data_IF_174465889789
#
_entry.id   IF_174465889789
#
_cell.length_a   1.000
_cell.length_b   1.000
_cell.length_c   1.000
_cell.angle_alpha   90.00
_cell.angle_beta   90.00
_cell.angle_gamma   90.00
#
_symmetry.space_group_name_H-M   'P 1'
#
loop_
_entity.id
_entity.type
_entity.pdbx_description
1 polymer ?
#
# COMPACT_ATOMS: atom_id res chain seq x y z
N UNK A 1 27.24 -0.06 17.06
CA UNK A 1 25.75 -0.18 17.07
C UNK A 1 25.00 0.01 15.84
N UNK A 2 25.03 -0.89 15.06
CA UNK A 2 24.55 -0.95 13.77
C UNK A 2 22.74 -0.13 13.21
N UNK A 3 22.73 0.45 12.56
CA UNK A 3 21.05 1.39 12.21
C UNK A 3 20.46 0.20 12.73
N UNK A 4 20.48 -1.43 11.71
CA UNK A 4 19.52 -2.18 11.94
C UNK A 4 19.27 -2.72 13.36
N UNK A 5 19.95 -2.75 14.75
CA UNK A 5 19.23 -2.70 15.76
C UNK A 5 18.51 -1.72 16.14
N UNK A 6 18.98 -0.28 15.84
CA UNK A 6 18.00 0.73 16.09
C UNK A 6 16.58 0.75 16.26
N UNK A 7 16.43 0.07 14.83
CA UNK A 7 15.25 0.22 13.74
C UNK A 7 14.26 -0.73 14.28
N UNK A 8 14.84 -2.20 14.58
CA UNK A 8 14.55 -2.85 15.45
C UNK A 8 14.00 -2.65 16.90
N UNK A 9 14.79 -1.81 17.81
CA UNK A 9 13.95 -1.53 19.38
C UNK A 9 12.93 -0.46 19.03
N UNK A 10 13.02 0.55 18.23
CA UNK A 10 11.95 1.17 17.84
C UNK A 10 10.91 0.42 17.44
N UNK A 11 10.83 -0.62 16.68
CA UNK A 11 9.60 -1.59 15.96
C UNK A 11 9.04 -2.08 17.16
N UNK A 12 9.88 -3.18 18.45
CA UNK A 12 9.29 -3.72 19.07
C UNK A 12 8.75 -2.91 20.24
N UNK A 13 9.01 -1.46 20.36
CA UNK A 13 8.38 -0.40 21.45
C UNK A 13 6.84 0.26 20.80
N UNK A 14 7.10 0.38 19.47
CA UNK A 14 5.28 0.85 19.06
C UNK A 14 4.19 -0.49 18.21
N UNK A 15 5.22 -1.70 18.26
CA UNK A 15 4.37 -2.44 17.43
C UNK A 15 3.78 -2.57 16.16
N UNK A 16 4.50 -1.42 15.71
CA UNK A 16 5.01 -1.46 14.33
C UNK A 16 5.86 -2.55 13.17
N UNK A 17 5.23 -2.62 12.26
CA UNK A 17 6.43 -3.66 11.49
C UNK A 17 7.68 -2.32 11.01
N UNK A 18 9.21 -3.29 11.05
CA UNK A 18 9.97 -2.59 10.78
C UNK A 18 10.08 -1.98 9.69
N UNK A 19 10.06 -0.43 9.04
CA UNK A 19 10.54 0.15 8.00
C UNK A 19 9.31 1.09 8.02
N UNK A 20 7.98 0.95 8.85
CA UNK A 20 6.99 2.05 8.62
C UNK A 20 7.45 3.48 9.63
N UNK A 21 7.50 4.27 8.81
CA UNK A 21 7.62 5.73 9.44
C UNK A 21 6.64 6.75 9.83
N UNK A 22 6.57 7.40 10.67
CA UNK A 22 4.95 8.44 10.79
C UNK A 22 5.67 9.99 9.97
N UNK A 23 4.84 10.15 9.36
CA UNK A 23 5.04 11.80 8.70
C UNK A 23 4.43 12.48 9.62
N UNK A 24 5.19 13.56 10.09
CA UNK A 24 4.84 14.31 11.08
C UNK A 24 4.24 15.40 10.73
N UNK A 25 4.61 15.79 9.25
CA UNK A 25 3.80 17.53 8.71
C UNK A 25 3.25 17.24 7.55
N UNK A 26 2.35 17.97 7.04
CA UNK A 26 2.66 18.70 5.87
C UNK A 26 0.97 17.54 5.43
N UNK A 27 0.86 17.62 4.01
CA UNK A 27 -1.01 17.13 4.14
C UNK A 27 -0.90 15.40 4.36
N UNK A 28 0.40 14.84 4.68
CA UNK A 28 0.35 13.25 5.12
C UNK A 28 0.12 13.10 6.36
N UNK A 29 0.58 14.61 7.33
CA UNK A 29 0.87 14.17 8.68
C UNK A 29 0.01 13.31 9.23
N UNK A 30 0.04 12.21 9.93
CA UNK A 30 -0.46 11.48 10.44
C UNK A 30 -0.43 9.68 9.82
N UNK A 31 0.14 9.92 8.30
CA UNK A 31 0.28 8.39 7.67
C UNK A 31 1.67 8.18 7.88
N UNK A 32 1.49 6.86 7.52
CA UNK A 32 3.21 6.21 7.36
C UNK A 32 3.97 5.80 5.88
N UNK A 33 4.77 5.91 5.82
CA UNK A 33 5.71 5.70 4.89
C UNK A 33 6.52 4.48 5.01
N UNK A 34 7.35 3.78 3.77
CA UNK A 34 8.15 2.89 4.15
C UNK A 34 9.59 3.87 4.06
N UNK A 35 10.35 3.35 4.73
CA UNK A 35 12.14 3.67 4.93
C UNK A 35 12.98 1.90 5.27
N UNK A 36 14.20 1.82 4.21
CA UNK A 36 14.35 2.82 3.05
C UNK A 36 13.43 2.43 2.46
N UNK A 37 12.73 4.22 1.13
CA UNK A 37 11.87 3.61 0.16
C UNK A 37 12.24 2.30 -0.66
N UNK A 38 11.11 1.79 -1.15
CA UNK A 38 10.85 1.29 -2.81
C UNK A 38 11.01 2.39 -3.77
N UNK A 39 12.09 2.16 -4.25
CA UNK A 39 12.60 2.77 -5.50
C UNK A 39 11.76 2.80 -6.74
N UNK A 40 10.71 2.05 -7.08
CA UNK A 40 9.77 2.05 -7.32
C UNK A 40 8.68 2.70 -7.56
N UNK A 41 8.53 2.05 -6.66
CA UNK A 41 6.87 3.05 -5.62
C UNK A 41 7.20 4.47 -5.30
N UNK A 42 8.09 4.73 -5.13
CA UNK A 42 8.93 5.84 -4.54
C UNK A 42 8.36 7.15 -5.90
N UNK A 43 9.35 5.96 -7.28
CA UNK A 43 8.55 6.51 -8.65
C UNK A 43 7.25 6.87 -9.16
N UNK A 44 6.68 5.58 -8.69
CA UNK A 44 5.49 5.51 -9.49
C UNK A 44 4.36 6.38 -8.28
N UNK A 45 4.69 6.59 -6.83
CA UNK A 45 3.90 7.00 -5.79
C UNK A 45 4.63 8.65 -5.29
N UNK A 46 4.70 9.30 -4.64
CA UNK A 46 4.94 8.41 -2.76
C UNK A 46 2.95 7.66 -2.81
N UNK A 47 3.10 6.41 -1.61
CA UNK A 47 2.08 5.78 -1.56
C UNK A 47 2.38 5.87 0.11
N UNK A 48 1.16 5.85 1.13
CA UNK A 48 1.17 6.01 2.56
C UNK A 48 -0.07 5.06 2.73
N UNK A 49 -0.11 4.85 4.44
CA UNK A 49 -0.80 4.13 4.74
C UNK A 49 -1.52 4.43 6.42
N UNK A 50 -2.63 4.07 6.89
CA UNK A 50 -2.71 4.22 8.24
C UNK A 50 -3.45 3.61 9.04
N UNK A 51 -3.53 3.56 10.11
CA UNK A 51 -5.02 2.20 10.84
C UNK A 51 -6.07 3.15 10.32
N UNK A 52 -7.38 2.38 10.55
CA UNK A 52 -8.50 3.52 10.67
C UNK A 52 -8.93 2.86 12.54
N UNK A 53 -10.07 3.54 12.79
CA UNK A 53 -10.64 3.85 14.39
C UNK A 53 -10.93 2.32 14.84
N UNK A 54 -11.46 1.42 13.40
CA UNK A 54 -12.23 0.15 13.65
C UNK A 54 -11.10 -0.51 13.11
N UNK A 55 -10.38 -0.41 13.30
CA UNK A 55 -8.98 -1.43 13.35
C UNK A 55 -8.40 -2.05 12.03
N UNK A 56 -9.33 -1.90 10.56
CA UNK A 56 -8.81 -1.62 9.17
C UNK A 56 -7.34 -0.93 8.91
N UNK A 57 -7.30 -1.01 7.89
CA UNK A 57 -5.99 0.26 7.00
C UNK A 57 -6.81 0.34 5.73
N UNK A 58 -6.34 2.06 5.76
CA UNK A 58 -6.30 2.49 4.62
C UNK A 58 -4.87 2.62 3.76
N UNK A 59 -4.76 2.82 2.50
CA UNK A 59 -3.26 3.09 2.13
C UNK A 59 -4.08 4.55 1.33
N UNK A 60 -2.86 5.32 0.76
CA UNK A 60 -3.08 6.48 0.62
C UNK A 60 -2.23 6.49 -0.86
N UNK A 61 -2.87 7.54 -2.09
CA UNK A 61 -2.31 8.03 -3.33
C UNK A 61 -2.46 9.22 -3.67
N UNK A 62 -1.90 10.13 -3.46
CA UNK A 62 -2.13 11.88 -4.38
C UNK A 62 -1.42 11.59 -5.68
N UNK A 63 -1.95 11.05 -6.93
CA UNK A 63 -1.33 11.01 -7.96
C UNK A 63 -0.92 12.33 -8.38
N UNK A 64 0.03 12.53 -9.84
CA UNK A 64 0.11 13.75 -9.77
C UNK A 64 0.26 13.96 -11.28
N UNK A 65 0.98 14.67 -11.98
CA UNK A 65 0.78 14.96 -13.34
C UNK A 65 1.76 13.54 -14.12
N UNK A 66 2.92 13.26 -13.52
CA UNK A 66 3.67 12.23 -14.14
C UNK A 66 2.91 11.14 -14.31
N UNK A 67 1.76 10.74 -13.03
CA UNK A 67 0.96 9.16 -13.16
C UNK A 67 -0.31 9.81 -14.24
N UNK A 68 -0.03 10.87 -15.25
CA UNK A 68 -1.17 10.76 -16.56
C UNK A 68 -0.92 9.85 -17.55
N UNK A 69 -1.95 9.24 -18.07
CA UNK A 69 -1.93 8.53 -19.48
C UNK A 69 -2.23 9.83 -20.56
N UNK A 70 -2.14 9.67 -21.81
CA UNK A 70 -2.42 10.66 -23.03
C UNK A 70 -3.65 11.29 -22.72
N UNK A 71 -4.71 10.41 -22.53
CA UNK A 71 -6.17 11.20 -22.11
C UNK A 71 -6.04 12.48 -21.19
N UNK A 72 -5.30 11.98 -20.35
CA UNK A 72 -5.46 13.18 -19.00
C UNK A 72 -5.94 12.59 -17.41
N UNK A 73 -6.27 11.13 -17.73
CA UNK A 73 -6.52 10.60 -16.28
C UNK A 73 -5.19 9.91 -15.85
N UNK A 74 -5.54 9.24 -14.84
CA UNK A 74 -4.40 8.55 -14.27
C UNK A 74 -4.25 7.20 -15.25
N UNK A 75 -2.63 6.93 -15.24
CA UNK A 75 -2.70 6.04 -16.27
C UNK A 75 -2.76 4.51 -15.73
N UNK A 76 -3.46 3.40 -15.81
CA UNK A 76 -3.67 2.57 -15.27
C UNK A 76 -2.39 1.83 -14.59
N UNK A 77 -1.26 1.87 -15.18
CA UNK A 77 0.19 1.40 -14.79
C UNK A 77 0.07 1.94 -12.88
N UNK A 78 -0.03 2.96 -12.88
CA UNK A 78 0.05 4.05 -11.95
C UNK A 78 -1.10 3.51 -10.58
N UNK A 79 -2.10 3.22 -11.25
CA UNK A 79 -3.44 2.94 -10.18
C UNK A 79 -2.91 1.22 -9.71
N UNK A 80 -2.66 0.14 -10.98
CA UNK A 80 -2.38 -1.09 -10.60
C UNK A 80 -0.90 -1.15 -9.49
N UNK A 81 -0.02 0.09 -9.72
CA UNK A 81 1.38 -0.34 -8.64
C UNK A 81 0.60 0.21 -7.62
N UNK A 82 -0.08 1.35 -7.72
CA UNK A 82 -0.45 1.53 -5.76
C UNK A 82 -1.46 -0.04 -5.25
N UNK A 83 -2.31 -0.57 -6.16
CA UNK A 83 -3.17 -1.82 -5.70
C UNK A 83 -1.93 -3.21 -5.17
N UNK A 84 -0.60 -3.26 -5.62
CA UNK A 84 0.39 -3.88 -5.12
C UNK A 84 0.84 -3.24 -4.05
N UNK A 85 1.04 -2.46 -4.04
CA UNK A 85 1.67 -1.47 -2.49
C UNK A 85 0.35 -2.30 -1.67
N UNK A 86 -0.81 -1.77 -1.79
CA UNK A 86 -2.43 -2.10 -1.16
C UNK A 86 -2.07 -3.29 -0.79
N UNK A 87 -2.15 -4.12 -1.17
CA UNK A 87 -2.43 -5.88 -0.91
C UNK A 87 -1.09 -6.13 -0.03
N UNK A 88 0.26 -5.78 0.04
CA UNK A 88 1.11 -5.87 1.17
C UNK A 88 0.65 -5.61 2.34
N UNK A 89 0.17 -4.05 2.18
CA UNK A 89 -0.31 -3.59 3.36
C UNK A 89 -1.08 -4.46 4.05
N UNK A 90 -2.57 -4.49 3.27
CA UNK A 90 -3.72 -5.60 3.85
C UNK A 90 -3.81 -7.07 4.18
N UNK A 91 -2.49 -7.38 3.55
CA UNK A 91 -1.95 -8.84 4.06
C UNK A 91 -1.11 -8.94 5.38
N UNK A 92 -0.34 -7.79 5.32
CA UNK A 92 0.02 -7.57 6.89
C UNK A 92 -0.44 -6.64 7.92
N UNK A 93 -1.49 -6.05 7.38
CA UNK A 93 -1.34 -4.98 8.60
C UNK A 93 -0.64 -3.96 8.82
N UNK A 94 -0.38 -3.29 10.01
CA UNK A 94 0.56 -2.19 10.50
C UNK A 94 1.57 -2.96 11.65
N UNK A 95 1.35 -4.05 11.62
CA UNK A 95 2.16 -5.13 12.81
C UNK A 95 2.99 -5.95 11.98
N UNK A 96 2.25 -6.43 10.52
CA UNK A 96 3.47 -8.06 10.65
C UNK A 96 3.97 -7.87 8.89
N UNK A 97 5.36 -7.92 8.86
CA UNK A 97 5.48 -7.53 7.50
C UNK A 97 5.21 -9.17 6.80
N UNK A 98 4.67 -8.50 5.70
CA UNK A 98 4.83 -9.98 4.62
C UNK A 98 6.19 -10.26 3.48
N UNK A 99 6.61 -10.68 3.95
CA UNK A 99 8.08 -10.99 3.19
C UNK A 99 7.17 -11.98 1.49
N UNK A 100 7.50 -11.74 0.78
CA UNK A 100 6.51 -12.24 -0.20
C UNK A 100 6.78 -11.60 -1.73
N UNK A 101 6.12 -12.15 -3.14
CA UNK A 101 6.19 -11.50 -4.03
C UNK A 101 4.61 -11.49 -4.72
N UNK A 102 4.30 -10.71 -5.37
CA UNK A 102 2.76 -10.80 -5.98
C UNK A 102 2.75 -12.45 -6.95
N UNK A 103 2.00 -13.24 -7.37
CA UNK A 103 2.25 -14.31 -7.72
C UNK A 103 1.01 -14.06 -9.00
N UNK A 104 -0.12 -13.64 -8.75
CA UNK A 104 -1.10 -12.74 -9.77
C UNK A 104 -1.71 -12.03 -8.86
N UNK A 105 -2.46 -11.27 -10.16
CA UNK A 105 -3.34 -9.55 -9.82
C UNK A 105 -4.16 -9.36 -11.22
N UNK A 106 -5.14 -9.47 -10.68
CA UNK A 106 -6.20 -9.12 -11.47
C UNK A 106 -6.95 -7.69 -11.37
N UNK A 107 -6.88 -7.00 -12.07
CA UNK A 107 -7.56 -5.18 -11.82
C UNK A 107 -8.53 -5.29 -12.83
N UNK A 108 -10.05 -4.63 -12.02
CA UNK A 108 -10.94 -4.21 -13.24
C UNK A 108 -11.06 -2.75 -12.81
N UNK A 109 -10.76 -1.88 -13.77
CA UNK A 109 -10.82 -0.75 -13.87
C UNK A 109 -12.25 -0.20 -14.15
N UNK A 110 -12.94 0.44 -13.28
CA UNK A 110 -14.38 0.35 -13.02
C UNK A 110 -14.67 2.11 -13.10
N UNK A 111 -13.53 3.21 -13.26
CA UNK A 111 -13.71 4.90 -13.07
C UNK A 111 -12.47 5.16 -13.47
N UNK A 112 -12.53 6.39 -13.77
CA UNK A 112 -11.30 7.31 -14.07
C UNK A 112 -10.62 7.81 -12.57
N UNK A 113 -9.91 8.33 -12.85
CA UNK A 113 -8.86 9.37 -11.31
C UNK A 113 -8.53 9.89 -12.01
N UNK A 114 -7.93 11.22 -11.61
CA UNK A 114 -7.64 12.86 -11.82
C UNK A 114 -6.32 13.19 -11.15
N UNK A 115 -5.30 13.37 -11.84
CA UNK A 115 -4.82 13.98 -11.16
C UNK A 115 -5.03 15.24 -9.74
N UNK A 116 -4.17 15.02 -8.36
CA UNK A 116 -4.32 16.10 -7.44
C UNK A 116 -5.76 15.74 -6.74
N UNK A 117 -6.44 14.21 -6.71
CA UNK A 117 -7.30 13.80 -5.96
C UNK A 117 -6.92 12.71 -5.12
N UNK A 118 -7.28 12.73 -3.89
CA UNK A 118 -6.45 11.89 -2.71
C UNK A 118 -7.37 10.61 -3.60
N UNK A 119 -6.76 9.33 -3.81
CA UNK A 119 -7.50 7.93 -4.08
C UNK A 119 -6.98 6.85 -2.37
N UNK A 120 -7.69 6.40 -2.43
CA UNK A 120 -7.91 5.39 -1.01
C UNK A 120 -8.06 3.95 -1.70
N UNK A 121 -7.07 3.32 -0.90
CA UNK A 121 -7.59 1.87 -1.24
C UNK A 121 -7.37 1.14 0.46
N UNK A 122 -8.66 0.30 0.13
CA UNK A 122 -9.41 -0.82 1.59
C UNK A 122 -9.28 -2.13 0.58
N UNK A 123 -8.94 -2.98 1.42
CA UNK A 123 -9.60 -4.45 1.05
C UNK A 123 -9.21 -5.39 2.38
N UNK A 124 -9.31 -6.66 1.91
CA UNK A 124 -9.20 -7.49 3.28
C UNK A 124 -8.55 -8.77 2.83
N UNK A 125 -7.97 -9.51 3.67
CA UNK A 125 -7.32 -10.95 3.50
C UNK A 125 -8.43 -12.16 3.30
N UNK A 126 -8.98 -11.84 2.16
CA UNK A 126 -9.38 -13.56 1.53
C UNK A 126 -9.36 -14.99 2.70
N UNK A 127 -8.27 -14.97 2.72
CA UNK A 127 -7.82 -16.58 3.28
C UNK A 127 -6.11 -16.45 3.12
N UNK A 128 -5.83 -16.14 4.53
CA UNK A 128 -4.14 -16.28 4.78
C UNK A 128 -3.67 -18.04 4.91
N UNK A 129 -2.81 -18.90 3.82
CA UNK A 129 -2.57 -19.93 4.27
C UNK A 129 -1.26 -19.82 4.55
N UNK A 130 -0.34 -21.41 4.74
CA UNK A 130 1.37 -20.92 4.86
C UNK A 130 1.97 -20.63 4.55
N UNK A 131 1.85 -20.74 2.93
CA UNK A 131 2.90 -19.58 1.93
C UNK A 131 2.11 -19.09 0.68
N UNK A 132 1.08 -18.74 0.85
CA UNK A 132 0.17 -18.26 -0.01
C UNK A 132 -1.38 -17.25 0.64
N UNK A 133 -0.88 -15.96 0.29
CA UNK A 133 -2.64 -15.23 0.85
C UNK A 133 -2.95 -14.59 -0.45
N UNK A 134 -4.73 -15.05 -0.06
CA UNK A 134 -5.48 -14.40 -1.21
C UNK A 134 -5.94 -13.08 -0.82
N UNK A 135 -5.65 -12.49 -1.43
CA UNK A 135 -6.21 -10.46 -0.72
C UNK A 135 -7.36 -10.10 -1.98
N UNK A 136 -8.21 -9.03 -1.72
CA UNK A 136 -8.97 -8.61 -2.69
C UNK A 136 -9.51 -7.00 -2.01
N UNK A 137 -9.33 -5.73 -2.99
CA UNK A 137 -9.52 -4.35 -2.06
C UNK A 137 -10.19 -4.06 -3.43
N UNK A 138 -10.26 -1.98 -2.85
CA UNK A 138 -10.85 -1.54 -3.87
C UNK A 138 -9.91 -0.45 -3.68
N UNK A 139 -9.94 0.27 -4.53
CA UNK A 139 -9.35 1.63 -5.02
C UNK A 139 -10.49 2.88 -5.11
N UNK A 140 -10.91 3.95 -4.44
CA UNK A 140 -11.99 4.77 -4.74
C UNK A 140 -11.42 6.13 -4.36
N UNK A 141 -12.16 7.50 -4.92
CA UNK A 141 -11.85 8.59 -4.97
C UNK A 141 -13.24 8.74 -4.10
N UNK A 142 -13.19 9.38 -3.47
CA UNK A 142 -13.90 9.82 -2.55
C UNK A 142 -15.08 9.19 -2.13
N UNK A 143 -15.52 7.89 -2.23
CA UNK A 143 -16.27 6.65 -2.32
C UNK A 143 -16.89 6.91 -3.99
N UNK A 144 -16.35 6.98 -5.01
CA UNK A 144 -16.55 6.26 -6.26
C UNK A 144 -15.04 5.46 -6.73
N UNK A 145 -15.61 4.32 -6.71
CA UNK A 145 -14.60 2.85 -7.06
C UNK A 145 -13.69 3.65 -8.38
N UNK A 146 -12.97 3.66 -8.55
CA UNK A 146 -11.74 3.81 -9.50
C UNK A 146 -11.30 2.34 -10.18
N UNK A 147 -10.83 1.29 -9.01
CA UNK A 147 -10.30 -0.05 -9.36
C UNK A 147 -10.61 -0.65 -8.29
N UNK A 148 -10.94 -1.94 -8.99
CA UNK A 148 -11.22 -3.34 -7.82
C UNK A 148 -10.18 -4.18 -8.37
N UNK A 149 -9.55 -5.30 -7.08
CA UNK A 149 -8.49 -6.03 -7.49
C UNK A 149 -8.69 -6.89 -6.65
N UNK A 150 -7.76 -7.65 -6.69
CA UNK A 150 -7.60 -9.35 -6.25
C UNK A 150 -6.09 -9.67 -6.35
N UNK A 151 -5.71 -10.41 -5.29
CA UNK A 151 -4.35 -10.77 -6.20
C UNK A 151 -3.75 -12.47 -4.76
N UNK A 152 -2.76 -12.57 -5.45
CA UNK A 152 -2.20 -13.70 -4.62
C UNK A 152 -0.65 -13.38 -4.53
N UNK A 153 -0.38 -13.47 -3.19
CA UNK A 153 1.12 -13.18 -2.59
C UNK A 153 1.38 -14.64 -1.65
N UNK A 154 2.41 -15.07 -2.63
CA UNK A 154 3.47 -16.01 -2.54
C UNK A 154 4.66 -15.63 -1.06
N UNK A 155 4.23 -16.12 0.04
CA UNK A 155 5.26 -15.61 0.96
C UNK A 155 6.42 -16.72 1.31
N UNK A 156 7.61 -15.92 1.00
CA UNK A 156 8.69 -16.68 1.91
C UNK A 156 8.81 -16.65 3.18
N UNK A 157 9.57 -18.18 3.43
CA UNK A 157 9.79 -17.99 4.93
C UNK A 157 10.73 -17.56 5.68
N UNK A 158 10.85 -16.54 6.50
CA UNK A 158 12.30 -16.61 7.39
C UNK A 158 12.90 -17.54 7.50
N UNK A 159 14.01 -17.27 6.92
CA UNK A 159 14.71 -18.51 7.39
C UNK A 159 15.66 -17.99 8.75
#
# INVERSE_FOLDING_TARGET
>A
MSEHTHDKLESEATGLRPGLVLVTEGQWAGWYHWEPVDHFEEHAGPFYCRPEEDGGLVCGFMPEAKNRNGGGNIHGGALMTFADYALFMIAGGMDTSVHGVTMTMNCDFVGAAEPGRLLTARGEVVRAGGSVVFVRGIIDDAGRNVLAFSATIKRFRKG
#
